data_IF_624313401743
#
_entry.id   IF_624313401743
#
_cell.length_a   1.000
_cell.length_b   1.000
_cell.length_c   1.000
_cell.angle_alpha   90.00
_cell.angle_beta   90.00
_cell.angle_gamma   90.00
#
_symmetry.space_group_name_H-M   'P 1'
#
loop_
_entity.id
_entity.type
_entity.pdbx_description
1 polymer ?
#
# COMPACT_ATOMS: atom_id res chain seq x y z
N UNK A 1 -7.47 21.01 10.03
CA UNK A 1 -8.51 19.82 9.32
C UNK A 1 -7.54 18.85 8.15
N UNK A 2 -7.83 17.54 8.00
CA UNK A 2 -6.84 16.83 7.39
C UNK A 2 -7.64 16.34 6.04
N UNK A 3 -6.97 16.44 4.91
CA UNK A 3 -7.62 16.47 3.85
C UNK A 3 -6.63 15.68 2.40
N UNK A 4 -7.54 14.55 1.82
CA UNK A 4 -6.69 13.49 1.24
C UNK A 4 -6.82 14.29 -0.34
N UNK A 5 -6.13 14.65 -1.41
CA UNK A 5 -6.62 15.07 -2.64
C UNK A 5 -5.44 14.38 -4.06
N UNK A 6 -5.88 14.25 -5.08
CA UNK A 6 -5.07 13.94 -5.73
C UNK A 6 -4.43 14.67 -6.05
N UNK A 7 -2.97 15.08 -6.56
CA UNK A 7 -2.25 15.84 -7.41
C UNK A 7 -2.55 16.70 -8.48
N UNK A 8 -2.59 18.42 -8.54
CA UNK A 8 -2.56 18.43 -10.11
C UNK A 8 -1.63 19.52 -9.75
N UNK A 9 -1.41 20.48 -10.95
CA UNK A 9 -0.20 21.87 -11.58
C UNK A 9 -1.03 22.64 -10.31
N UNK A 10 -1.56 22.99 -9.52
CA UNK A 10 -1.28 23.72 -8.51
C UNK A 10 -0.79 23.14 -7.31
N UNK A 11 -0.47 22.28 -7.06
CA UNK A 11 0.64 21.79 -5.93
C UNK A 11 1.81 21.56 -6.58
N UNK A 12 2.06 21.85 -7.60
CA UNK A 12 4.02 21.81 -7.85
C UNK A 12 4.90 22.44 -7.39
N UNK A 13 4.26 23.74 -6.55
CA UNK A 13 5.26 24.00 -5.37
C UNK A 13 5.83 23.53 -4.22
N UNK A 14 4.75 23.15 -3.57
CA UNK A 14 3.99 22.65 -2.28
C UNK A 14 4.60 21.45 -2.54
N UNK A 15 4.56 20.54 -3.96
CA UNK A 15 5.07 18.95 -3.74
C UNK A 15 6.60 19.33 -3.70
N UNK A 16 7.00 20.02 -4.66
CA UNK A 16 8.74 20.58 -4.75
C UNK A 16 9.41 20.65 -3.52
N UNK A 17 8.75 21.72 -2.94
CA UNK A 17 9.39 21.70 -1.19
C UNK A 17 9.29 20.62 -0.48
N UNK A 18 7.83 20.01 -0.37
CA UNK A 18 7.91 18.62 0.15
C UNK A 18 8.94 17.77 0.33
N UNK A 19 9.11 17.54 -1.20
CA UNK A 19 10.51 16.38 -1.43
C UNK A 19 11.53 16.70 -1.03
N UNK A 20 11.68 17.84 -1.60
CA UNK A 20 13.09 18.06 -0.86
C UNK A 20 13.81 18.61 0.09
N UNK A 21 12.66 19.11 1.15
CA UNK A 21 12.88 19.06 2.54
C UNK A 21 13.07 18.08 3.06
N UNK A 22 12.32 16.88 3.10
CA UNK A 22 12.22 15.52 2.92
C UNK A 22 13.95 14.96 3.01
N UNK A 23 14.16 15.34 1.73
CA UNK A 23 15.70 14.30 0.92
C UNK A 23 16.91 15.38 1.50
N UNK A 24 16.71 16.65 2.16
CA UNK A 24 17.69 17.89 2.08
C UNK A 24 17.82 17.24 4.44
N UNK A 25 16.97 17.39 4.66
CA UNK A 25 16.85 18.00 5.67
C UNK A 25 16.62 16.13 6.79
N UNK A 26 15.64 15.21 6.01
CA UNK A 26 15.25 13.74 6.57
C UNK A 26 15.82 12.75 6.12
N UNK A 27 16.72 12.76 5.23
CA UNK A 27 17.12 11.71 4.62
C UNK A 27 16.97 10.03 4.96
N UNK A 28 17.41 10.13 6.22
CA UNK A 28 17.70 8.83 7.35
C UNK A 28 15.98 8.60 7.37
N UNK A 29 14.77 8.91 7.62
CA UNK A 29 13.44 9.08 7.78
C UNK A 29 12.51 9.08 5.92
N UNK A 30 13.25 8.91 5.27
CA UNK A 30 12.92 8.97 3.79
C UNK A 30 12.44 7.35 3.30
N UNK A 31 11.41 7.33 2.39
CA UNK A 31 12.02 6.18 1.55
C UNK A 31 13.22 5.53 1.14
N UNK A 32 13.88 6.56 0.60
CA UNK A 32 15.04 6.29 0.29
C UNK A 32 16.11 6.28 0.99
N UNK A 33 15.94 6.03 2.76
CA UNK A 33 16.71 5.90 3.37
C UNK A 33 17.70 4.66 3.67
N UNK A 34 17.54 3.54 2.50
CA UNK A 34 18.07 2.28 2.24
C UNK A 34 19.62 2.31 1.73
N UNK A 35 19.73 3.71 1.03
CA UNK A 35 20.60 4.43 0.25
C UNK A 35 21.14 5.40 1.30
N UNK A 36 22.83 4.47 1.46
CA UNK A 36 23.87 5.83 1.32
C UNK A 36 23.50 7.63 1.18
N UNK A 37 23.19 8.21 1.80
CA UNK A 37 23.32 9.85 1.59
C UNK A 37 24.24 10.11 0.45
N UNK A 38 24.01 11.05 -1.09
CA UNK A 38 25.09 10.78 -1.79
C UNK A 38 25.63 12.62 -0.93
N UNK A 39 26.39 12.59 -1.12
CA UNK A 39 27.14 14.20 -1.07
C UNK A 39 26.62 15.07 -1.81
N UNK A 40 25.77 15.13 -2.83
CA UNK A 40 25.04 16.00 -3.57
C UNK A 40 23.52 15.38 -3.74
N UNK A 41 22.68 16.07 -2.90
CA UNK A 41 21.54 15.84 -3.09
C UNK A 41 20.32 16.02 -4.53
N UNK A 42 20.41 15.23 -4.99
CA UNK A 42 19.38 15.93 -6.54
C UNK A 42 18.02 16.07 -6.23
N UNK A 43 17.98 17.59 -6.24
CA UNK A 43 16.64 18.44 -6.13
C UNK A 43 15.71 18.30 -7.41
N UNK A 44 14.20 17.71 -6.77
CA UNK A 44 12.98 17.76 -7.67
C UNK A 44 12.44 18.98 -8.27
N UNK A 45 12.59 18.56 -9.67
CA UNK A 45 12.28 19.77 -10.77
C UNK A 45 10.56 19.65 -10.75
N UNK A 46 10.35 21.20 -10.69
CA UNK A 46 8.20 20.91 -11.13
C UNK A 46 8.12 20.11 -12.42
N UNK A 47 9.05 20.34 -13.20
CA UNK A 47 8.84 19.47 -14.74
C UNK A 47 8.87 17.82 -14.72
N UNK A 48 9.71 17.55 -13.67
CA UNK A 48 9.87 15.96 -13.35
C UNK A 48 8.51 15.45 -12.47
N UNK A 49 8.03 15.95 -11.75
CA UNK A 49 6.76 16.08 -11.48
C UNK A 49 5.51 16.09 -11.97
N UNK A 50 5.67 16.83 -13.16
CA UNK A 50 4.64 17.07 -14.15
C UNK A 50 4.54 15.56 -15.40
N UNK A 51 5.64 15.71 -15.46
CA UNK A 51 6.13 14.21 -16.31
C UNK A 51 6.01 12.92 -16.10
N UNK A 52 5.99 12.72 -14.21
CA UNK A 52 6.19 11.44 -13.82
C UNK A 52 4.40 11.80 -13.70
N UNK A 53 3.58 12.72 -13.70
CA UNK A 53 2.21 12.52 -13.45
C UNK A 53 1.39 11.82 -14.54
N UNK A 54 1.86 12.30 -15.67
CA UNK A 54 1.64 12.35 -17.11
C UNK A 54 1.68 11.44 -17.54
N UNK A 55 2.25 9.87 -16.97
CA UNK A 55 2.88 8.67 -17.89
C UNK A 55 1.56 7.86 -17.80
N UNK A 56 1.11 7.26 -19.24
CA UNK A 56 0.45 6.56 -19.46
C UNK A 56 0.13 5.63 -18.15
N UNK A 57 0.89 5.01 -17.46
CA UNK A 57 0.68 3.96 -16.65
C UNK A 57 0.18 4.71 -15.45
N UNK A 58 0.75 5.98 -14.95
CA UNK A 58 -0.14 6.86 -13.70
C UNK A 58 -1.34 6.70 -13.35
N UNK A 59 -2.01 5.95 -12.37
CA UNK A 59 -2.82 6.29 -11.89
C UNK A 59 -3.40 7.26 -10.64
N UNK A 60 -2.44 7.75 -10.69
CA UNK A 60 -2.50 9.36 -9.56
C UNK A 60 -1.06 9.01 -8.35
N UNK A 61 -0.95 10.34 -8.55
CA UNK A 61 -0.14 11.01 -6.69
C UNK A 61 -0.98 11.31 -6.34
N UNK A 62 -1.60 10.51 -4.90
CA UNK A 62 -2.49 11.24 -4.17
C UNK A 62 -1.45 11.49 -2.75
N UNK A 63 -1.65 13.08 -2.41
CA UNK A 63 -1.99 13.74 -1.21
C UNK A 63 -2.69 14.12 -0.12
N UNK A 64 -2.03 13.55 1.00
CA UNK A 64 -2.79 14.33 2.71
C UNK A 64 -1.94 15.57 2.58
N UNK A 65 -2.88 16.11 2.99
CA UNK A 65 -2.48 17.56 3.21
C UNK A 65 -2.94 17.77 4.84
N UNK A 66 -2.62 18.81 5.68
CA UNK A 66 -2.78 18.93 6.58
C UNK A 66 -2.92 21.08 6.55
N UNK A 67 -4.06 21.44 6.81
CA UNK A 67 -3.92 22.96 7.16
C UNK A 67 -3.44 23.19 5.46
N UNK A 68 -3.63 23.06 4.74
CA UNK A 68 -3.38 23.05 3.33
C UNK A 68 -1.96 22.92 2.82
N UNK A 69 -1.11 22.14 3.98
CA UNK A 69 0.48 22.01 4.03
C UNK A 69 0.55 20.34 3.77
N UNK A 70 1.06 19.91 2.45
CA UNK A 70 1.39 18.17 1.82
C UNK A 70 1.89 17.90 3.40
N UNK A 71 2.11 16.81 3.82
CA UNK A 71 2.24 15.87 5.31
C UNK A 71 2.87 14.41 4.93
N UNK A 72 2.24 14.07 3.51
CA UNK A 72 2.18 12.65 3.00
C UNK A 72 1.98 12.48 1.91
N UNK A 73 2.68 11.97 1.03
CA UNK A 73 2.07 11.05 -0.36
C UNK A 73 2.33 10.11 -0.81
N UNK A 74 1.64 8.85 -1.65
CA UNK A 74 1.86 8.07 -2.35
C UNK A 74 1.60 8.22 -3.78
N UNK A 75 2.52 7.29 -4.51
CA UNK A 75 2.32 6.93 -5.77
C UNK A 75 1.38 5.71 -6.11
N UNK A 76 0.50 5.59 -6.86
CA UNK A 76 -0.16 4.59 -7.59
C UNK A 76 0.06 4.46 -9.23
N UNK A 77 1.04 3.39 -9.76
CA UNK A 77 0.88 2.92 -11.23
C UNK A 77 0.32 1.64 -10.98
N UNK A 78 -0.42 1.57 -12.68
CA UNK A 78 -0.60 0.42 -13.21
C UNK A 78 0.99 -0.40 -13.66
N UNK A 79 1.22 -1.42 -12.79
CA UNK A 79 2.54 -2.15 -13.33
C UNK A 79 2.80 -2.26 -14.83
N UNK A 80 2.48 -2.76 -15.44
CA UNK A 80 2.52 -2.85 -16.65
C UNK A 80 1.22 -2.58 -18.04
N UNK A 81 0.89 -2.09 -17.77
CA UNK A 81 -0.38 -0.81 -18.24
C UNK A 81 -1.45 -1.61 -18.59
N UNK A 82 -2.04 -2.84 -18.29
CA UNK A 82 -3.05 -4.04 -18.79
C UNK A 82 -4.11 -4.12 -17.38
N UNK A 83 -4.09 -3.08 -16.78
CA UNK A 83 -5.34 -3.03 -16.13
C UNK A 83 -5.22 -4.40 -14.77
N UNK A 84 -4.29 -5.25 -14.59
CA UNK A 84 -3.82 -6.46 -13.71
C UNK A 84 -3.64 -5.97 -12.21
N UNK A 85 -2.33 -5.22 -12.19
CA UNK A 85 -1.97 -5.23 -10.74
C UNK A 85 -1.02 -3.91 -10.96
N UNK A 86 -1.92 -2.83 -10.23
CA UNK A 86 -1.50 -1.78 -9.56
C UNK A 86 -0.08 -1.96 -8.85
N UNK A 87 0.26 -1.00 -8.27
CA UNK A 87 1.65 -0.65 -7.41
C UNK A 87 1.70 0.50 -6.53
N UNK A 88 1.72 0.35 -5.43
CA UNK A 88 1.74 1.21 -4.33
C UNK A 88 3.58 1.62 -4.09
N UNK A 89 4.01 2.70 -4.35
CA UNK A 89 5.59 3.54 -4.17
C UNK A 89 5.51 4.78 -3.63
N UNK A 90 6.82 5.57 -4.22
CA UNK A 90 7.17 6.82 -3.72
C UNK A 90 5.92 7.56 -2.34
N UNK A 91 5.96 6.55 -1.34
CA UNK A 91 5.27 7.00 -0.05
C UNK A 91 6.48 7.81 0.91
N UNK A 92 6.22 8.93 0.95
CA UNK A 92 6.47 9.62 1.67
C UNK A 92 5.99 10.00 3.02
N UNK A 93 5.85 10.15 4.17
CA UNK A 93 5.68 11.01 5.42
C UNK A 93 6.52 12.32 5.90
N UNK A 94 6.06 13.04 6.23
CA UNK A 94 6.80 13.96 6.65
C UNK A 94 6.93 13.61 8.52
N UNK A 95 8.23 13.73 8.68
CA UNK A 95 8.87 13.30 10.36
C UNK A 95 8.01 13.28 11.25
N UNK A 96 7.04 14.75 11.57
CA UNK A 96 6.66 14.87 12.64
C UNK A 96 4.86 14.22 12.70
N UNK A 97 4.68 13.64 11.27
CA UNK A 97 3.50 12.67 11.31
C UNK A 97 3.53 11.24 11.22
N UNK A 98 4.87 10.71 11.19
CA UNK A 98 4.56 9.43 10.83
C UNK A 98 4.77 8.09 12.30
N UNK A 99 4.54 8.92 13.33
CA UNK A 99 3.86 7.89 14.44
C UNK A 99 2.55 7.94 14.76
N UNK A 100 1.95 8.98 14.18
CA UNK A 100 0.60 9.23 14.56
C UNK A 100 -0.36 8.50 14.06
N UNK A 101 -0.24 7.55 13.03
CA UNK A 101 -1.15 6.76 12.73
C UNK A 101 -2.11 7.49 10.83
N UNK A 102 -1.38 8.64 11.30
CA UNK A 102 -1.92 9.87 9.99
C UNK A 102 -2.09 8.91 8.60
N UNK A 103 -0.36 8.97 8.10
CA UNK A 103 -0.74 8.35 6.81
C UNK A 103 -1.49 6.71 6.87
N UNK A 104 -1.75 5.69 7.70
CA UNK A 104 -2.28 4.72 7.50
C UNK A 104 -3.85 5.07 7.61
N UNK A 105 -4.40 6.28 8.12
CA UNK A 105 -5.91 6.27 8.19
C UNK A 105 -6.26 7.08 7.63
N UNK A 106 -5.46 8.68 7.32
CA UNK A 106 -5.83 9.82 6.19
C UNK A 106 -5.43 9.10 4.66
N UNK A 107 -4.01 8.51 4.37
CA UNK A 107 -4.19 8.44 3.22
C UNK A 107 -4.11 6.43 2.36
N UNK A 108 -3.68 6.15 3.18
CA UNK A 108 -3.11 4.86 2.80
C UNK A 108 -4.32 3.93 2.81
N UNK A 109 -5.22 4.07 4.32
CA UNK A 109 -6.38 3.29 4.03
C UNK A 109 -7.69 3.90 2.62
N UNK A 110 -7.60 4.76 2.75
CA UNK A 110 -8.50 5.49 1.82
C UNK A 110 -8.31 4.94 0.16
N UNK A 111 -6.74 5.10 0.33
CA UNK A 111 -6.56 4.73 -1.60
C UNK A 111 -6.39 2.99 -2.02
N UNK A 112 -5.85 2.31 -0.58
CA UNK A 112 -6.26 1.16 -0.36
C UNK A 112 -8.34 0.58 -1.04
N UNK A 113 -9.02 1.55 -0.61
CA UNK A 113 -10.34 1.49 -0.28
C UNK A 113 -10.92 1.52 -2.24
N UNK A 114 -10.23 2.98 -2.58
CA UNK A 114 -10.35 3.44 -4.13
C UNK A 114 -9.77 2.11 -4.88
N UNK A 115 -8.66 1.90 -4.76
CA UNK A 115 -7.87 0.72 -5.93
C UNK A 115 -8.93 -0.55 -5.70
N UNK A 116 -9.12 -0.84 -4.56
CA UNK A 116 -9.94 -2.24 -4.43
C UNK A 116 -11.37 -2.11 -4.95
N UNK A 117 -12.10 -1.18 -5.37
CA UNK A 117 -12.94 -0.96 -6.31
C UNK A 117 -13.11 -0.85 -7.83
N UNK A 118 -11.82 -0.47 -8.15
CA UNK A 118 -11.11 -0.51 -9.64
C UNK A 118 -11.00 -1.95 -10.17
N UNK A 119 -10.51 -1.67 -11.18
CA UNK A 119 -10.21 -3.57 -11.98
C UNK A 119 -9.27 -4.80 -12.21
N UNK A 120 -8.01 -4.13 -11.05
CA UNK A 120 -7.42 -4.70 -10.52
C UNK A 120 -7.61 -5.98 -9.94
N UNK A 121 -6.53 -6.89 -10.04
CA UNK A 121 -6.36 -8.50 -9.84
C UNK A 121 -5.70 -8.29 -8.04
N UNK A 122 -4.55 -7.52 -8.06
CA UNK A 122 -4.03 -7.43 -6.92
C UNK A 122 -3.10 -6.28 -6.94
N UNK A 123 -2.24 -5.56 -5.46
CA UNK A 123 -1.78 -4.61 -5.28
C UNK A 123 -0.48 -4.97 -5.34
N UNK A 124 0.89 -4.51 -5.57
CA UNK A 124 2.03 -4.53 -4.96
C UNK A 124 3.17 -3.39 -4.13
N UNK A 125 3.56 -3.77 -3.55
CA UNK A 125 4.41 -2.44 -2.65
C UNK A 125 5.81 -2.75 -2.63
N UNK A 126 6.74 -1.78 -3.55
CA UNK A 126 8.20 -1.94 -2.86
C UNK A 126 8.04 -1.29 -1.98
N UNK A 127 9.42 -2.47 -0.99
CA UNK A 127 9.91 -1.45 0.31
C UNK A 127 11.07 -2.41 -0.02
N UNK A 128 11.96 -2.52 1.34
CA UNK A 128 13.21 -2.86 1.19
C UNK A 128 13.33 -3.14 3.39
N UNK A 129 14.25 -4.27 3.09
CA UNK A 129 14.77 -5.11 4.48
C UNK A 129 14.16 -4.69 5.80
N UNK A 130 14.68 -3.07 5.83
CA UNK A 130 14.66 -2.20 7.42
C UNK A 130 14.02 -1.49 7.59
N UNK A 131 12.50 -1.34 6.79
CA UNK A 131 11.44 -0.45 6.78
C UNK A 131 10.29 -0.91 7.90
N UNK A 132 11.30 -0.72 9.23
CA UNK A 132 10.19 -1.05 10.18
C UNK A 132 9.36 -0.22 10.66
N UNK A 133 8.92 0.71 9.72
CA UNK A 133 7.74 1.46 10.03
C UNK A 133 6.53 0.82 8.37
N UNK A 134 7.16 0.85 7.67
CA UNK A 134 6.46 0.41 6.60
C UNK A 134 5.78 -0.91 6.46
N UNK A 135 6.58 -1.89 6.41
CA UNK A 135 6.31 -2.88 7.13
C UNK A 135 4.55 -3.75 7.33
N UNK A 136 4.81 -3.17 9.00
CA UNK A 136 3.78 -3.45 9.66
C UNK A 136 2.19 -3.00 9.63
N UNK A 137 2.68 -1.42 8.64
CA UNK A 137 1.63 -1.32 7.90
C UNK A 137 0.87 -1.47 6.87
N UNK A 138 1.57 -1.82 5.97
CA UNK A 138 1.30 -2.91 5.05
C UNK A 138 0.78 -4.30 5.04
N UNK A 139 1.48 -4.78 6.49
CA UNK A 139 0.54 -6.17 6.74
C UNK A 139 -0.90 -5.69 7.39
N UNK A 140 -0.82 -4.94 8.12
CA UNK A 140 -2.47 -4.64 8.38
C UNK A 140 -3.14 -3.96 7.61
N UNK A 141 -3.26 -4.29 6.79
CA UNK A 141 -3.68 -4.21 4.98
C UNK A 141 -3.84 -5.47 4.13
N UNK A 142 -3.45 -6.38 4.80
CA UNK A 142 -3.78 -7.26 3.92
C UNK A 142 -2.11 -7.74 2.80
N UNK A 143 -1.48 -6.47 3.09
CA UNK A 143 -0.41 -7.10 2.37
C UNK A 143 0.55 -8.13 3.04
N UNK A 144 1.11 -9.07 1.90
CA UNK A 144 2.24 -9.75 2.42
C UNK A 144 3.72 -10.57 1.77
N UNK A 145 4.55 -10.31 2.46
CA UNK A 145 5.97 -10.25 1.91
C UNK A 145 6.13 -11.50 1.13
N UNK A 146 6.54 -11.22 0.04
CA UNK A 146 6.80 -12.47 -0.84
C UNK A 146 8.11 -13.15 -0.70
N UNK A 147 8.23 -14.31 -0.56
CA UNK A 147 9.59 -15.13 0.23
C UNK A 147 10.35 -14.90 -0.86
N UNK A 148 11.62 -15.00 -0.91
CA UNK A 148 12.95 -14.59 -1.90
C UNK A 148 12.97 -13.58 -2.46
N UNK A 149 12.11 -12.54 -2.18
CA UNK A 149 12.49 -11.07 -3.24
C UNK A 149 12.83 -10.50 -2.31
N UNK A 150 13.70 -9.03 -3.15
CA UNK A 150 13.77 -7.91 -2.03
C UNK A 150 13.11 -6.88 -1.23
N UNK A 151 11.84 -8.00 -1.16
CA UNK A 151 10.83 -7.03 -0.30
C UNK A 151 9.68 -6.84 -1.05
N UNK A 152 9.66 -7.21 -2.18
CA UNK A 152 8.30 -7.06 -3.18
C UNK A 152 7.06 -7.56 -1.86
N UNK A 153 6.13 -6.50 -1.56
CA UNK A 153 5.22 -7.48 -1.02
C UNK A 153 3.52 -7.50 -1.83
N UNK A 154 2.55 -8.06 -1.81
CA UNK A 154 1.42 -8.58 -2.78
C UNK A 154 0.27 -8.45 -1.91
N UNK A 155 -1.02 -8.12 -2.29
CA UNK A 155 -2.10 -7.92 -2.12
C UNK A 155 -3.02 -8.12 -2.57
N UNK A 156 -3.82 -8.96 -2.23
CA UNK A 156 -5.04 -10.32 -2.84
C UNK A 156 -6.54 -9.60 -2.97
N UNK A 157 -6.67 -8.74 -1.81
CA UNK A 157 -7.88 -8.05 -1.24
C UNK A 157 -8.96 -7.42 -2.65
N UNK A 158 -8.29 -7.10 -3.63
CA UNK A 158 -8.90 -6.95 -4.99
C UNK A 158 -9.79 -8.03 -5.67
N UNK A 159 -8.99 -9.48 -5.61
CA UNK A 159 -9.28 -10.72 -6.41
C UNK A 159 -10.37 -11.19 -5.34
N UNK A 160 -10.22 -11.13 -3.68
CA UNK A 160 -10.59 -11.76 -2.90
C UNK A 160 -11.82 -10.83 -2.94
N UNK A 161 -12.22 -9.59 -2.69
CA UNK A 161 -13.26 -8.94 -2.74
C UNK A 161 -14.37 -8.63 -3.69
N UNK A 162 -13.71 -9.73 -4.72
CA UNK A 162 -14.32 -9.37 -6.08
C UNK A 162 -15.36 -10.93 -5.78
N UNK A 163 -14.57 -11.78 -5.47
CA UNK A 163 -15.21 -13.25 -5.40
C UNK A 163 -16.25 -13.54 -4.87
N UNK A 164 -17.40 -13.99 -5.92
CA UNK A 164 -18.82 -14.44 -5.67
C UNK A 164 -18.81 -15.03 -4.09
N UNK A 165 -17.91 -15.90 -3.96
CA UNK A 165 -18.32 -16.95 -2.20
C UNK A 165 -17.76 -16.21 -1.33
N UNK A 166 -17.37 -14.37 -1.60
CA UNK A 166 -17.10 -14.00 -0.05
C UNK A 166 -17.91 -12.27 -0.20
N UNK A 167 -18.74 -11.81 -1.21
CA UNK A 167 -19.21 -11.57 -1.10
C UNK A 167 -20.25 -10.43 0.07
N UNK A 168 -21.11 -12.28 0.49
CA UNK A 168 -21.65 -12.36 1.59
C UNK A 168 -21.43 -11.77 2.91
N UNK A 169 -20.11 -12.13 2.60
CA UNK A 169 -19.70 -11.62 4.14
C UNK A 169 -19.66 -10.20 4.46
N UNK A 170 -18.66 -9.91 2.99
CA UNK A 170 -18.31 -8.06 2.99
C UNK A 170 -19.12 -7.29 2.92
N UNK A 171 -20.23 -8.01 2.21
CA UNK A 171 -21.64 -6.83 2.53
C UNK A 171 -22.29 -6.27 4.20
N UNK A 172 -22.00 -7.54 5.07
CA UNK A 172 -22.06 -7.26 6.28
C UNK A 172 -20.95 -6.36 6.76
N UNK A 173 -19.77 -6.93 6.80
CA UNK A 173 -18.35 -7.06 7.77
C UNK A 173 -17.43 -5.90 7.18
N UNK A 174 -16.88 -5.01 7.71
CA UNK A 174 -15.71 -4.00 7.00
C UNK A 174 -14.40 -5.35 6.92
N UNK A 175 -14.20 -5.12 5.36
CA UNK A 175 -12.70 -6.08 5.08
C UNK A 175 -11.80 -5.37 5.61
N UNK A 176 -11.56 -4.36 5.90
CA UNK A 176 -10.28 -3.88 6.47
C UNK A 176 -10.53 -4.17 8.39
N UNK A 177 -11.68 -3.26 8.56
CA UNK A 177 -11.54 -3.75 10.38
C UNK A 177 -11.64 -5.07 10.92
N UNK A 178 -12.01 -5.86 10.03
CA UNK A 178 -12.54 -7.49 10.70
C UNK A 178 -11.05 -8.29 10.16
N UNK A 179 -10.38 -7.75 9.24
CA UNK A 179 -8.85 -8.55 8.79
C UNK A 179 -8.28 -8.95 10.07
N UNK A 180 -7.23 -10.03 10.32
CA UNK A 180 -6.98 -10.65 11.47
C UNK A 180 -5.36 -10.53 10.36
N UNK A 181 -4.64 -9.59 11.42
CA UNK A 181 -3.38 -9.97 10.41
C UNK A 181 -2.42 -9.69 11.53
N UNK A 182 -1.32 -10.83 11.74
CA UNK A 182 0.03 -10.83 12.24
C UNK A 182 0.81 -10.18 12.21
N UNK A 183 1.21 -9.34 13.30
CA UNK A 183 2.51 -8.25 12.96
C UNK A 183 3.28 -8.88 13.43
N UNK A 184 4.12 -9.37 12.37
CA UNK A 184 5.06 -10.18 12.16
C UNK A 184 6.31 -9.40 11.22
N UNK A 185 7.40 -9.44 11.47
CA UNK A 185 8.83 -8.79 10.74
C UNK A 185 9.05 -10.33 9.92
N UNK A 186 9.56 -9.33 8.33
CA UNK A 186 9.74 -10.74 7.49
C UNK A 186 8.69 -11.34 6.25
N UNK A 187 9.35 -12.11 5.88
CA UNK A 187 8.25 -12.98 4.65
C UNK A 187 7.34 -13.71 5.80
N UNK A 188 6.18 -13.91 4.48
CA UNK A 188 4.99 -14.57 4.99
C UNK A 188 5.10 -15.87 4.25
N UNK A 189 5.62 -17.08 4.64
CA UNK A 189 5.79 -17.96 3.77
C UNK A 189 5.11 -18.72 5.35
N UNK A 190 3.87 -19.52 4.75
CA UNK A 190 2.69 -20.31 5.41
C UNK A 190 2.79 -21.48 4.14
N UNK A 191 3.11 -22.45 4.20
CA UNK A 191 2.28 -24.14 3.48
C UNK A 191 1.55 -24.85 4.41
N UNK A 192 0.68 -25.14 3.00
CA UNK A 192 -0.65 -25.81 3.73
C UNK A 192 -1.20 -26.39 2.67
N UNK A 193 -1.17 -27.89 3.09
CA UNK A 193 -0.84 -29.31 2.72
C UNK A 193 0.12 -29.01 1.20
N UNK A 194 1.28 -28.73 1.36
CA UNK A 194 2.74 -28.84 0.48
C UNK A 194 2.48 -27.91 -0.60
N UNK A 195 1.58 -26.70 -0.16
CA UNK A 195 1.45 -25.66 -0.92
C UNK A 195 1.68 -24.25 -0.26
N UNK A 196 2.60 -23.46 -0.76
CA UNK A 196 2.65 -22.02 -0.37
C UNK A 196 1.58 -21.11 -0.24
N UNK A 197 1.44 -20.29 0.55
CA UNK A 197 -0.30 -19.83 1.06
C UNK A 197 -0.03 -18.74 1.20
N UNK A 198 -0.25 -17.49 0.77
CA UNK A 198 -0.73 -16.39 1.19
C UNK A 198 -2.29 -16.61 2.10
N UNK A 199 -2.62 -16.51 3.33
CA UNK A 199 -3.18 -16.42 4.64
C UNK A 199 -3.88 -14.99 4.34
N UNK A 200 -5.73 -15.08 4.32
CA UNK A 200 -6.38 -14.05 4.71
C UNK A 200 -7.72 -14.36 5.56
N UNK A 201 -7.64 -13.93 6.99
CA UNK A 201 -9.07 -14.38 7.89
C UNK A 201 -9.37 -12.84 8.32
N UNK A 202 -10.65 -13.31 8.61
CA UNK A 202 -11.74 -12.05 8.59
C UNK A 202 -12.17 -12.63 10.14
N UNK A 203 -12.20 -11.95 10.81
CA UNK A 203 -13.44 -12.42 12.05
C UNK A 203 -14.17 -11.40 12.55
N UNK A 204 -15.94 -11.51 12.29
CA UNK A 204 -16.17 -10.70 13.02
C UNK A 204 -17.00 -11.42 14.35
N UNK A 205 -18.14 -10.67 15.14
CA UNK A 205 -18.70 -11.46 16.65
C UNK A 205 -19.05 -12.63 16.24
N UNK A 206 -19.61 -12.98 15.12
CA UNK A 206 -20.52 -14.11 15.31
C UNK A 206 -20.00 -15.27 13.98
N UNK A 207 -19.25 -14.64 13.21
CA UNK A 207 -18.72 -15.77 11.61
C UNK A 207 -17.57 -15.18 11.09
N UNK A 208 -16.82 -15.58 10.64
CA UNK A 208 -15.25 -15.79 10.16
C UNK A 208 -15.39 -16.26 8.69
N UNK A 209 -13.94 -15.65 8.16
CA UNK A 209 -14.08 -16.26 6.73
C UNK A 209 -12.32 -16.44 6.85
N UNK A 210 -11.83 -17.52 5.70
CA UNK A 210 -10.69 -17.69 6.01
C UNK A 210 -10.62 -17.68 4.22
N UNK A 211 -9.24 -17.27 3.53
CA UNK A 211 -9.04 -17.18 2.15
C UNK A 211 -7.76 -17.78 1.70
N UNK A 212 -7.47 -18.64 0.99
CA UNK A 212 -5.99 -18.94 0.85
C UNK A 212 -5.46 -18.78 -0.65
N UNK A 213 -4.28 -17.92 -0.79
CA UNK A 213 -3.82 -17.55 -1.75
C UNK A 213 -2.36 -18.29 -2.31
N UNK A 214 -2.82 -19.16 -3.36
CA UNK A 214 -1.35 -19.63 -4.05
C UNK A 214 -0.97 -18.81 -4.41
N UNK A 215 0.51 -18.25 -3.82
CA UNK A 215 1.13 -16.49 -4.18
C UNK A 215 1.70 -17.19 -5.45
N UNK A 216 2.15 -18.27 -5.58
CA UNK A 216 3.31 -18.76 -6.55
C UNK A 216 1.84 -18.57 -7.79
N UNK A 217 0.96 -19.36 -8.05
CA UNK A 217 0.22 -19.00 -9.39
C UNK A 217 -1.17 -17.78 -9.09
N UNK A 218 -0.90 -17.03 -8.02
CA UNK A 218 -1.60 -15.70 -7.99
C UNK A 218 -2.73 -15.64 -8.11
N UNK A 219 -3.96 -17.06 -7.37
CA UNK A 219 -5.05 -17.46 -7.49
C UNK A 219 -5.59 -17.55 -6.30
N UNK A 220 -6.81 -17.86 -5.78
CA UNK A 220 -7.35 -18.34 -4.40
C UNK A 220 -7.59 -19.61 -4.90
N UNK A 221 -7.40 -20.86 -3.66
CA UNK A 221 -7.65 -22.10 -3.59
C UNK A 221 -8.51 -22.49 -3.01
N UNK A 222 -9.22 -21.63 -1.68
CA UNK A 222 -9.45 -22.32 -0.85
C UNK A 222 -10.41 -20.90 -0.15
N UNK A 223 -11.63 -20.80 -0.09
CA UNK A 223 -12.55 -20.41 0.68
C UNK A 223 -13.34 -20.95 1.94
N UNK A 224 -13.23 -20.72 2.87
CA UNK A 224 -13.91 -21.51 4.21
C UNK A 224 -14.60 -19.95 5.11
N UNK A 225 -16.30 -20.36 5.20
CA UNK A 225 -16.82 -19.75 6.12
C UNK A 225 -16.99 -20.89 7.50
N UNK A 226 -16.97 -20.05 8.33
CA UNK A 226 -16.60 -20.35 9.75
C UNK A 226 -18.08 -19.91 10.47
N UNK A 227 -18.84 -20.65 11.71
CA UNK A 227 -19.17 -19.59 12.87
C UNK A 227 -18.43 -20.21 13.94
N UNK A 228 -18.54 -18.86 14.63
CA UNK A 228 -17.54 -18.49 16.19
C UNK A 228 -18.59 -18.94 17.45
#
# INVERSE_FOLDING_TARGET
MFKLCPFNAQDVPALVEFINDLRQNHWSLTALAYLRQPAEIPMTKAEELLHAEQQPNRIGTFLLKKNGRIISMLQLDDKYGDGKVAVFFGVETHPDFQRRGTFWRHLLKPCLREICTMNFERLEAITWAFNRKGIPLYKRIGFRAVPGTSLVMENYLPLILKHPNTQAYFSRHDYIRTLQNKRSYGYDNITNHGLDVFDYQWLAKTEGLAVHINWKNKRIISINHHRI
#
